data_IF_279746268118
#
_entry.id   IF_279746268118
#
_cell.length_a   1.000
_cell.length_b   1.000
_cell.length_c   1.000
_cell.angle_alpha   90.00
_cell.angle_beta   90.00
_cell.angle_gamma   90.00
#
_symmetry.space_group_name_H-M   'P 1'
#
loop_
_entity.id
_entity.type
_entity.pdbx_description
1 polymer ?
#
# COMPACT_ATOMS: atom_id res chain seq x y z
N UNK A 1 -8.44 13.62 17.63
CA UNK A 1 -8.54 11.84 17.05
C UNK A 1 -8.32 12.16 15.40
N UNK A 2 -7.75 12.15 14.54
CA UNK A 2 -8.15 12.57 12.71
C UNK A 2 -8.51 11.38 13.08
N UNK A 3 -10.17 11.10 12.14
CA UNK A 3 -10.21 9.98 11.41
C UNK A 3 -9.94 9.64 10.17
N UNK A 4 -8.63 9.14 10.09
CA UNK A 4 -8.08 8.69 8.88
C UNK A 4 -9.14 8.12 7.84
N UNK A 5 -9.55 8.72 6.55
CA UNK A 5 -10.28 7.89 5.59
C UNK A 5 -9.97 5.93 5.74
N UNK A 6 -10.75 5.63 5.70
CA UNK A 6 -10.32 3.94 5.25
C UNK A 6 -10.19 3.47 4.29
N UNK A 7 -9.04 3.88 4.12
CA UNK A 7 -7.86 2.89 2.79
C UNK A 7 -8.27 1.80 2.74
N UNK A 8 -8.70 1.07 1.07
CA UNK A 8 -8.78 -0.14 0.57
C UNK A 8 -7.20 -0.01 -0.39
N UNK A 9 -6.78 -0.69 -0.49
CA UNK A 9 -5.83 -1.15 -1.62
C UNK A 9 -6.54 -2.44 -2.20
N UNK A 10 -6.36 -2.27 -3.68
CA UNK A 10 -6.50 -3.21 -4.87
C UNK A 10 -5.36 -4.21 -5.30
N UNK A 11 -5.04 -5.10 -5.21
CA UNK A 11 -3.65 -5.66 -5.82
C UNK A 11 -4.31 -6.56 -6.96
N UNK A 12 -3.40 -6.77 -8.34
CA UNK A 12 -3.43 -7.61 -9.15
C UNK A 12 -4.31 -7.17 -10.13
N UNK A 13 -4.88 -5.38 -10.36
CA UNK A 13 -5.74 -5.08 -11.40
C UNK A 13 -4.87 -4.36 -12.30
N UNK A 14 -5.53 -3.99 -13.35
CA UNK A 14 -4.95 -4.18 -14.47
C UNK A 14 -6.01 -2.91 -15.51
N UNK A 15 -7.22 -2.98 -15.00
CA UNK A 15 -8.39 -1.94 -15.35
C UNK A 15 -9.14 -1.65 -13.90
N UNK A 16 -8.75 -0.71 -13.22
CA UNK A 16 -9.58 0.06 -11.82
C UNK A 16 -11.04 0.38 -12.02
N UNK A 17 -11.50 0.48 -12.82
CA UNK A 17 -12.85 0.44 -13.03
C UNK A 17 -13.57 -0.66 -13.32
N UNK A 18 -13.11 -1.69 -13.85
CA UNK A 18 -13.72 -3.08 -13.41
C UNK A 18 -13.25 -4.01 -12.77
N UNK A 19 -13.92 -4.55 -12.06
CA UNK A 19 -13.72 -5.68 -11.20
C UNK A 19 -13.60 -7.12 -11.82
N UNK A 20 -12.26 -7.38 -11.36
CA UNK A 20 -11.72 -8.28 -12.53
C UNK A 20 -11.21 -9.66 -11.28
N UNK A 21 -11.21 -10.95 -11.73
CA UNK A 21 -11.55 -11.76 -11.22
C UNK A 21 -9.89 -12.13 -10.23
N UNK A 22 -8.62 -11.63 -10.82
CA UNK A 22 -7.73 -11.56 -10.18
C UNK A 22 -7.56 -10.67 -9.40
N UNK A 23 -7.91 -9.60 -9.07
CA UNK A 23 -7.97 -8.49 -7.49
C UNK A 23 -7.97 -9.08 -6.92
N UNK A 24 -7.37 -8.39 -5.81
CA UNK A 24 -7.39 -8.51 -4.53
C UNK A 24 -7.65 -7.54 -3.44
N UNK A 25 -8.89 -7.52 -3.22
CA UNK A 25 -9.03 -6.33 -2.35
C UNK A 25 -9.06 -6.14 -0.99
N UNK A 26 -8.03 -5.71 -0.56
CA UNK A 26 -8.37 -5.64 0.94
C UNK A 26 -8.33 -4.10 2.21
N UNK A 27 -8.71 -3.88 2.74
CA UNK A 27 -8.36 -2.90 3.74
C UNK A 27 -7.01 -2.99 4.30
N UNK A 28 -6.98 -1.53 4.67
CA UNK A 28 -5.94 -1.23 5.39
C UNK A 28 -6.25 -1.53 7.18
N UNK A 29 -5.37 -2.07 7.50
CA UNK A 29 -5.24 -2.32 9.13
C UNK A 29 -4.50 -0.84 9.61
N UNK A 30 -3.58 -0.65 8.84
CA UNK A 30 -2.61 0.28 9.78
C UNK A 30 -2.05 1.43 8.79
N UNK A 31 -1.71 2.41 8.79
CA UNK A 31 -1.38 4.03 8.28
C UNK A 31 -0.46 4.43 8.94
N UNK A 32 0.90 3.82 8.50
CA UNK A 32 2.10 4.35 9.07
C UNK A 32 3.08 5.33 8.45
N UNK A 33 2.37 6.55 8.38
CA UNK A 33 3.51 7.94 7.45
C UNK A 33 5.04 7.34 8.16
N UNK A 34 6.08 8.18 7.26
CA UNK A 34 7.41 8.21 8.13
C UNK A 34 7.42 9.52 8.90
N UNK A 35 7.90 9.29 10.45
CA UNK A 35 7.79 10.05 11.54
C UNK A 35 8.17 11.32 11.57
N UNK A 36 9.10 11.51 10.47
CA UNK A 36 9.25 12.80 9.99
C UNK A 36 9.12 13.41 8.46
N UNK A 37 8.04 13.10 8.41
CA UNK A 37 7.25 13.34 7.11
C UNK A 37 6.70 14.70 7.49
N UNK A 38 7.09 15.79 6.23
CA UNK A 38 7.37 16.99 6.61
C UNK A 38 6.53 17.83 5.23
N UNK A 39 5.08 18.14 5.35
CA UNK A 39 4.10 18.84 4.47
C UNK A 39 4.19 19.99 3.81
N UNK A 40 5.06 20.35 4.25
CA UNK A 40 5.31 22.07 3.45
C UNK A 40 6.47 21.67 2.54
N UNK A 41 7.50 20.92 2.65
CA UNK A 41 8.98 20.38 2.26
C UNK A 41 8.87 19.24 1.18
N UNK A 42 7.96 18.42 1.42
CA UNK A 42 7.79 16.91 1.00
C UNK A 42 8.62 16.12 1.50
N UNK A 43 9.59 16.60 2.06
CA UNK A 43 10.41 15.76 2.87
C UNK A 43 10.10 14.52 3.35
N UNK A 44 10.74 13.06 3.38
CA UNK A 44 10.40 11.78 3.38
C UNK A 44 8.56 11.25 3.00
N UNK A 45 8.36 11.82 2.06
CA UNK A 45 6.96 11.80 1.19
C UNK A 45 6.73 10.32 1.45
N UNK A 46 6.86 9.23 2.33
CA UNK A 46 6.64 7.90 2.33
C UNK A 46 6.40 7.21 2.99
N UNK A 47 5.08 6.20 3.31
CA UNK A 47 4.30 5.68 3.83
C UNK A 47 4.13 4.18 4.06
N UNK A 48 4.16 3.40 4.55
CA UNK A 48 3.48 2.02 5.00
C UNK A 48 2.69 1.71 4.95
N UNK A 49 1.73 0.86 4.49
CA UNK A 49 0.40 0.31 4.94
C UNK A 49 0.71 -1.03 5.24
N UNK A 50 0.06 -1.42 6.43
CA UNK A 50 -0.27 -2.53 6.66
C UNK A 50 -1.59 -2.97 6.33
N UNK A 51 -1.95 -4.47 5.25
CA UNK A 51 -3.02 -4.68 4.72
C UNK A 51 -3.78 -5.90 6.08
N UNK A 52 -4.94 -5.53 6.25
CA UNK A 52 -5.83 -6.99 7.26
C UNK A 52 -5.22 -8.32 6.88
N UNK A 53 -5.18 -8.61 5.92
CA UNK A 53 -4.64 -9.88 5.58
C UNK A 53 -3.69 -9.53 5.15
N UNK A 54 -2.65 -11.12 5.32
CA UNK A 54 -2.08 -11.15 3.91
C UNK A 54 -2.67 -11.51 2.49
N UNK A 55 -1.77 -11.17 1.41
CA UNK A 55 -1.96 -11.39 0.72
C UNK A 55 -1.89 -12.61 -0.43
N UNK A 56 -2.36 -13.38 -1.47
CA UNK A 56 -2.35 -14.21 -1.58
C UNK A 56 -1.12 -14.14 -3.11
N UNK A 57 -0.09 -14.27 -3.32
CA UNK A 57 0.79 -14.66 -4.20
C UNK A 57 0.52 -15.71 -4.85
N UNK A 58 0.76 -14.97 -6.61
CA UNK A 58 0.35 -15.74 -7.89
C UNK A 58 1.21 -14.90 -8.84
N UNK A 59 0.75 -15.17 -10.06
CA UNK A 59 1.09 -14.63 -11.53
C UNK A 59 1.04 -13.42 -11.83
N UNK A 60 -0.23 -12.71 -10.70
CA UNK A 60 -0.63 -11.26 -10.79
C UNK A 60 -0.42 -10.26 -9.58
N UNK A 61 0.01 -10.78 -8.82
CA UNK A 61 0.08 -10.31 -7.32
C UNK A 61 1.72 -10.95 -7.05
N UNK A 62 2.57 -10.04 -7.08
CA UNK A 62 4.29 -10.46 -6.49
C UNK A 62 4.41 -9.25 -5.67
N UNK A 63 6.01 -9.68 -4.95
CA UNK A 63 6.78 -8.59 -4.28
C UNK A 63 7.24 -7.70 -5.14
N UNK A 64 8.14 -6.63 -5.08
CA UNK A 64 9.13 -5.87 -5.10
C UNK A 64 10.38 -6.17 -4.04
N UNK A 65 11.17 -6.32 -4.49
CA UNK A 65 12.81 -6.21 -3.95
C UNK A 65 12.93 -4.89 -3.05
N UNK A 66 12.70 -4.57 -1.72
CA UNK A 66 13.60 -3.37 -1.40
C UNK A 66 15.29 -3.52 -1.61
N UNK A 67 15.37 -1.91 -1.90
CA UNK A 67 17.25 -1.95 -2.09
C UNK A 67 17.96 -2.14 -0.71
N UNK A 68 19.01 -2.45 -1.10
CA UNK A 68 20.55 -2.62 -0.15
C UNK A 68 20.42 -1.34 0.65
N UNK A 69 20.48 -1.46 1.86
CA UNK A 69 20.68 -0.35 2.77
C UNK A 69 21.98 0.15 2.69
N UNK A 70 22.88 -0.40 1.57
CA UNK A 70 24.22 -0.39 1.93
C UNK A 70 24.61 -0.11 0.23
N UNK A 71 23.65 0.73 -0.75
CA UNK A 71 24.23 1.21 -2.12
C UNK A 71 24.70 2.38 -1.93
#
# INVERSE_FOLDING_TARGET
LGFHSSITVVLGAHNIEQREPRQQVIRVRRQIPHPQYNRETLKNDIMLLQLQRKVRRDGYVNVISLPSANQ
#
